data_IF_736920411719
#
_entry.id   IF_736920411719
#
_cell.length_a   1.000
_cell.length_b   1.000
_cell.length_c   1.000
_cell.angle_alpha   90.00
_cell.angle_beta   90.00
_cell.angle_gamma   90.00
#
_symmetry.space_group_name_H-M   'P 1'
#
loop_
_entity.id
_entity.type
_entity.pdbx_description
1 polymer ?
#
# COMPACT_ATOMS: atom_id res chain seq x y z
N UNK A 1 -23.47 -56.81 22.55
CA UNK A 1 -22.22 -55.46 22.19
C UNK A 1 -22.44 -54.59 21.10
N UNK A 2 -23.49 -53.64 20.90
CA UNK A 2 -23.47 -53.22 19.97
C UNK A 2 -22.65 -52.22 19.28
N UNK A 3 -22.31 -52.22 18.31
CA UNK A 3 -21.59 -51.45 17.66
C UNK A 3 -21.89 -50.22 17.19
N UNK A 4 -21.22 -49.20 17.88
CA UNK A 4 -21.30 -48.10 17.72
C UNK A 4 -20.72 -47.19 16.32
N UNK A 5 -21.75 -47.60 15.51
CA UNK A 5 -21.86 -47.22 13.62
C UNK A 5 -21.58 -45.75 13.50
N UNK A 6 -21.85 -44.45 13.99
CA UNK A 6 -22.29 -42.83 13.87
C UNK A 6 -21.25 -42.19 15.06
N UNK A 7 -20.10 -41.97 14.67
CA UNK A 7 -19.42 -41.12 15.63
C UNK A 7 -20.62 -40.05 16.16
N UNK A 8 -20.75 -39.59 17.43
CA UNK A 8 -21.20 -38.85 18.12
C UNK A 8 -21.07 -37.60 18.07
N UNK A 9 -21.65 -36.06 18.12
CA UNK A 9 -20.90 -34.75 18.01
C UNK A 9 -19.17 -34.45 18.84
N UNK A 10 -19.70 -35.09 20.08
CA UNK A 10 -18.59 -34.59 20.85
C UNK A 10 -17.22 -35.52 20.48
N UNK A 11 -17.35 -36.58 20.04
CA UNK A 11 -16.30 -37.73 19.02
C UNK A 11 -15.49 -36.39 17.98
N UNK A 12 -16.46 -35.95 16.87
CA UNK A 12 -16.12 -35.29 15.67
C UNK A 12 -15.57 -33.90 16.37
N UNK A 13 -15.72 -33.37 17.42
CA UNK A 13 -15.47 -32.24 17.90
C UNK A 13 -13.61 -32.25 18.42
N UNK A 14 -13.66 -33.78 19.32
CA UNK A 14 -12.40 -33.36 19.38
C UNK A 14 -11.43 -34.43 18.37
N UNK A 15 -11.99 -35.15 16.84
CA UNK A 15 -11.51 -35.16 15.48
C UNK A 15 -10.90 -33.64 15.19
N UNK A 16 -11.73 -32.46 15.59
CA UNK A 16 -11.78 -31.33 14.57
C UNK A 16 -10.17 -30.57 15.58
N UNK A 17 -10.45 -31.29 17.36
CA UNK A 17 -9.17 -30.56 17.67
C UNK A 17 -7.62 -30.99 17.25
N UNK A 18 -7.79 -32.38 16.96
CA UNK A 18 -6.52 -33.35 16.52
C UNK A 18 -5.98 -32.52 14.88
N UNK A 19 -6.86 -32.14 14.40
CA UNK A 19 -6.70 -31.39 12.50
C UNK A 19 -6.50 -30.09 12.81
N UNK A 20 -6.48 -29.39 13.76
CA UNK A 20 -6.08 -27.87 14.67
C UNK A 20 -4.49 -28.79 14.56
N UNK A 21 -4.48 -29.31 15.47
CA UNK A 21 -2.80 -29.51 16.02
C UNK A 21 -2.01 -30.36 15.04
N UNK A 22 -2.16 -30.68 13.66
CA UNK A 22 -1.47 -30.79 12.85
C UNK A 22 -1.99 -29.86 11.52
N UNK A 23 -2.15 -28.86 11.74
CA UNK A 23 -2.95 -27.76 11.07
C UNK A 23 -3.52 -27.62 9.58
N UNK A 24 -4.77 -28.45 9.76
CA UNK A 24 -5.36 -28.88 8.48
C UNK A 24 -6.69 -27.97 8.89
N UNK A 25 -6.79 -26.63 9.12
CA UNK A 25 -7.81 -26.01 9.46
C UNK A 25 -9.04 -26.28 8.08
N UNK A 26 -9.01 -26.59 7.01
CA UNK A 26 -9.88 -26.89 6.18
C UNK A 26 -10.74 -28.00 7.12
N UNK A 27 -10.25 -28.77 6.90
CA UNK A 27 -10.90 -30.47 7.68
C UNK A 27 -11.33 -30.16 8.46
N UNK A 28 -10.34 -29.46 9.64
CA UNK A 28 -10.84 -29.21 11.20
C UNK A 28 -12.25 -28.49 11.14
N UNK A 29 -12.57 -27.47 10.54
CA UNK A 29 -13.89 -26.54 10.46
C UNK A 29 -15.05 -27.72 9.92
N UNK A 30 -14.59 -28.56 8.93
CA UNK A 30 -15.58 -29.66 8.49
C UNK A 30 -16.04 -30.74 9.54
N UNK A 31 -14.96 -30.22 10.70
CA UNK A 31 -15.22 -31.47 11.11
C UNK A 31 -16.14 -30.67 12.69
N UNK A 32 -15.93 -29.67 12.77
CA UNK A 32 -16.83 -28.62 13.90
C UNK A 32 -18.36 -28.74 13.41
N UNK A 33 -18.47 -28.28 11.89
CA UNK A 33 -19.36 -28.62 11.40
C UNK A 33 -20.71 -29.60 12.04
N UNK A 34 -19.77 -30.81 11.43
CA UNK A 34 -20.51 -31.86 11.85
C UNK A 34 -20.75 -32.18 12.87
N UNK A 35 -19.65 -31.98 13.85
CA UNK A 35 -20.14 -32.21 15.57
C UNK A 35 -21.55 -30.75 15.68
N UNK A 36 -21.69 -29.98 15.41
CA UNK A 36 -22.38 -28.98 15.47
C UNK A 36 -23.89 -29.90 15.50
N UNK A 37 -23.75 -30.36 13.58
CA UNK A 37 -24.90 -30.49 13.33
C UNK A 37 -25.72 -32.42 13.52
N UNK A 38 -24.36 -32.76 15.14
CA UNK A 38 -25.15 -33.98 15.71
C UNK A 38 -25.24 -33.54 17.20
N UNK A 39 -25.57 -32.40 17.80
CA UNK A 39 -25.60 -31.85 18.53
C UNK A 39 -24.61 -31.75 19.82
N UNK A 40 -23.49 -31.87 19.81
CA UNK A 40 -22.68 -31.30 21.01
C UNK A 40 -22.33 -30.77 21.82
N UNK A 41 -22.00 -31.17 23.17
CA UNK A 41 -21.96 -30.99 24.39
C UNK A 41 -20.87 -29.09 24.49
N UNK A 42 -19.99 -29.48 23.10
CA UNK A 42 -19.02 -28.11 23.02
C UNK A 42 -19.46 -27.69 21.95
N UNK A 43 -20.75 -27.15 22.01
CA UNK A 43 -21.13 -26.65 20.57
C UNK A 43 -20.54 -25.01 20.58
N UNK A 44 -20.55 -24.42 21.79
CA UNK A 44 -19.96 -23.06 22.05
C UNK A 44 -18.41 -22.95 21.24
N UNK A 45 -17.75 -23.88 21.79
CA UNK A 45 -16.16 -24.15 21.70
C UNK A 45 -16.14 -24.40 19.85
N UNK A 46 -16.90 -25.48 19.52
CA UNK A 46 -16.93 -25.79 17.76
C UNK A 46 -17.35 -23.88 17.21
N UNK A 47 -17.89 -23.34 17.48
CA UNK A 47 -18.52 -22.41 16.62
C UNK A 47 -17.67 -20.88 17.04
N UNK A 48 -16.54 -20.90 17.68
CA UNK A 48 -15.43 -20.32 18.21
C UNK A 48 -14.21 -20.62 17.06
N UNK A 49 -14.15 -21.94 17.50
CA UNK A 49 -13.09 -22.38 16.27
C UNK A 49 -13.33 -22.18 14.94
N UNK A 50 -14.31 -22.66 14.31
CA UNK A 50 -14.91 -21.96 13.07
C UNK A 50 -14.55 -20.49 12.84
N UNK A 51 -15.01 -19.63 13.72
CA UNK A 51 -14.92 -18.18 13.68
C UNK A 51 -13.35 -18.17 13.24
N UNK A 52 -12.79 -18.14 14.16
CA UNK A 52 -11.31 -18.16 14.18
C UNK A 52 -10.68 -18.94 13.35
N UNK A 53 -10.74 -19.90 12.67
CA UNK A 53 -10.29 -20.47 10.98
C UNK A 53 -10.81 -19.41 10.07
N UNK A 54 -11.64 -18.96 10.28
CA UNK A 54 -12.29 -17.92 8.95
C UNK A 54 -12.13 -16.41 9.04
N UNK A 55 -11.94 -16.13 10.72
CA UNK A 55 -11.20 -14.93 10.43
C UNK A 55 -9.48 -14.93 10.39
N UNK A 56 -9.06 -16.17 10.86
CA UNK A 56 -7.72 -15.92 10.09
C UNK A 56 -7.74 -16.07 8.65
N UNK A 57 -8.40 -16.59 7.60
CA UNK A 57 -8.70 -16.93 6.67
C UNK A 57 -9.10 -15.71 5.43
N UNK A 58 -9.20 -14.61 6.15
CA UNK A 58 -10.11 -13.40 5.75
C UNK A 58 -9.85 -12.09 7.05
N UNK A 59 -8.49 -11.94 7.19
CA UNK A 59 -7.86 -11.07 8.09
C UNK A 59 -8.22 -9.18 7.29
N UNK A 60 -9.07 -9.37 6.34
CA UNK A 60 -9.12 -7.59 5.83
C UNK A 60 -10.41 -7.26 6.04
N UNK A 61 -11.35 -8.54 6.76
CA UNK A 61 -12.38 -7.91 6.43
C UNK A 61 -13.16 -7.97 8.23
N UNK A 62 -13.62 -6.56 8.14
CA UNK A 62 -13.80 -6.62 9.73
C UNK A 62 -15.02 -7.41 10.25
N UNK A 63 -15.99 -7.72 9.64
CA UNK A 63 -16.81 -9.32 9.88
C UNK A 63 -16.54 -10.02 10.45
N UNK A 64 -15.44 -10.87 9.71
CA UNK A 64 -14.93 -11.88 10.70
C UNK A 64 -14.26 -11.47 11.93
N UNK A 65 -13.05 -10.25 11.94
CA UNK A 65 -12.94 -10.29 13.29
C UNK A 65 -14.58 -9.98 14.51
N UNK A 66 -15.58 -9.64 13.78
CA UNK A 66 -16.92 -9.13 14.52
C UNK A 66 -17.43 -10.58 14.90
N UNK A 67 -17.33 -11.78 13.87
CA UNK A 67 -17.84 -12.97 14.23
C UNK A 67 -17.07 -13.62 15.27
N UNK A 68 -16.17 -13.29 15.14
CA UNK A 68 -15.21 -14.28 16.20
C UNK A 68 -15.04 -13.76 17.68
N UNK A 69 -15.19 -12.17 17.61
CA UNK A 69 -15.08 -11.74 18.91
C UNK A 69 -16.87 -12.00 19.86
N UNK A 70 -17.74 -12.10 19.18
CA UNK A 70 -19.08 -12.67 19.72
C UNK A 70 -19.26 -14.46 19.66
N UNK A 71 -18.47 -15.02 19.14
CA UNK A 71 -18.36 -16.57 19.42
C UNK A 71 -17.73 -16.70 20.59
N UNK A 72 -16.77 -15.89 20.95
CA UNK A 72 -15.45 -15.77 22.16
C UNK A 72 -16.56 -15.59 22.98
N UNK A 73 -17.24 -14.54 23.01
CA UNK A 73 -18.05 -14.20 24.37
C UNK A 73 -19.14 -14.88 24.77
N UNK A 74 -19.54 -15.85 23.35
CA UNK A 74 -20.76 -16.69 23.36
C UNK A 74 -20.25 -17.79 24.59
N UNK A 75 -18.93 -18.15 24.13
CA UNK A 75 -17.90 -19.76 24.64
C UNK A 75 -17.92 -19.45 26.18
N UNK A 76 -17.66 -17.96 26.54
CA UNK A 76 -17.40 -17.83 28.20
C UNK A 76 -16.43 -18.29 28.66
N UNK A 77 -14.92 -18.94 27.90
CA UNK A 77 -14.15 -19.49 28.39
C UNK A 77 -12.85 -18.21 29.01
N UNK A 78 -12.14 -18.14 29.58
CA UNK A 78 -11.04 -16.83 29.96
C UNK A 78 -9.58 -17.37 29.36
N UNK A 79 -9.35 -18.99 28.82
CA UNK A 79 -8.65 -19.24 28.37
C UNK A 79 -8.97 -20.48 27.15
N UNK A 80 -7.98 -20.38 26.07
CA UNK A 80 -8.30 -21.91 25.59
C UNK A 80 -7.02 -22.14 24.74
N UNK A 81 -7.09 -23.11 23.88
CA UNK A 81 -6.24 -23.43 23.16
C UNK A 81 -6.38 -23.91 21.72
N UNK A 82 -5.57 -23.28 20.95
CA UNK A 82 -5.80 -23.37 19.35
C UNK A 82 -4.58 -24.17 18.55
N UNK A 83 -4.46 -25.16 18.40
CA UNK A 83 -3.17 -25.94 17.69
C UNK A 83 -2.39 -26.16 19.46
N UNK A 84 -1.04 -25.64 19.00
CA UNK A 84 0.28 -25.29 20.47
C UNK A 84 0.06 -24.09 21.18
N UNK A 85 -0.50 -22.96 20.90
CA UNK A 85 -0.66 -21.88 21.50
C UNK A 85 -2.16 -21.99 22.37
N UNK A 86 -1.86 -21.55 23.49
CA UNK A 86 -2.32 -21.27 24.64
C UNK A 86 -3.09 -19.83 24.60
N UNK A 87 -4.45 -19.49 24.97
CA UNK A 87 -4.57 -17.98 24.25
C UNK A 87 -5.82 -17.85 25.47
N UNK A 88 -5.02 -16.14 25.95
CA UNK A 88 -6.04 -15.40 27.16
C UNK A 88 -7.45 -14.81 25.88
N UNK A 89 -7.94 -14.88 26.59
CA UNK A 89 -9.49 -14.76 25.57
C UNK A 89 -9.72 -12.93 25.54
N UNK A 90 -9.27 -12.33 26.76
CA UNK A 90 -9.15 -11.02 26.78
C UNK A 90 -8.28 -10.32 25.97
N UNK A 91 -6.92 -11.12 26.07
CA UNK A 91 -5.45 -10.70 25.31
C UNK A 91 -6.25 -10.78 23.69
N UNK A 92 -6.74 -11.88 23.29
CA UNK A 92 -6.65 -11.95 21.59
C UNK A 92 -8.51 -11.07 20.84
N UNK A 93 -8.83 -11.14 22.43
CA UNK A 93 -10.13 -10.17 21.99
C UNK A 93 -9.66 -8.55 21.89
N UNK A 94 -8.75 -7.88 22.69
CA UNK A 94 -8.15 -6.89 22.31
C UNK A 94 -7.40 -6.74 21.26
N UNK A 95 -6.44 -7.78 20.81
CA UNK A 95 -6.02 -7.86 19.34
C UNK A 95 -6.81 -7.98 18.52
N UNK A 96 -8.66 -8.41 18.39
CA UNK A 96 -9.30 -8.34 17.32
C UNK A 96 -9.73 -7.00 17.23
N UNK A 97 -9.96 -6.10 18.37
CA UNK A 97 -10.99 -5.05 18.14
C UNK A 97 -9.89 -3.95 17.66
N UNK A 98 -7.96 -4.25 18.25
CA UNK A 98 -7.60 -3.49 17.31
C UNK A 98 -7.02 -3.81 15.53
N UNK A 99 -7.13 -4.49 15.41
CA UNK A 99 -7.33 -5.41 14.16
C UNK A 99 -8.29 -4.50 13.50
N UNK A 100 -9.93 -4.67 13.92
CA UNK A 100 -11.10 -3.84 13.06
C UNK A 100 -10.69 -2.09 12.82
N UNK A 101 -9.91 -1.64 13.93
CA UNK A 101 -9.90 -0.03 13.93
C UNK A 101 -8.72 -0.07 13.25
N UNK A 102 -7.56 -0.80 12.99
CA UNK A 102 -6.94 -0.97 11.83
C UNK A 102 -7.00 -1.21 9.96
N UNK A 103 -7.92 -2.22 10.29
CA UNK A 103 -9.07 -1.88 8.98
C UNK A 103 -9.58 -0.58 8.44
N UNK A 104 -9.99 0.27 9.31
CA UNK A 104 -11.04 1.44 9.53
C UNK A 104 -10.25 2.33 9.13
N UNK A 105 -8.89 2.46 9.89
CA UNK A 105 -8.08 3.50 9.56
C UNK A 105 -7.59 3.47 8.15
N UNK A 106 -7.42 1.84 7.60
CA UNK A 106 -6.79 2.25 6.61
C UNK A 106 -7.55 2.59 5.25
N UNK A 107 -8.71 1.85 5.65
CA UNK A 107 -10.30 2.29 4.61
C UNK A 107 -10.37 4.21 4.70
N UNK A 108 -9.93 4.49 5.37
CA UNK A 108 -10.45 6.22 4.86
C UNK A 108 -9.96 6.62 3.81
N UNK A 109 -10.49 7.69 3.54
CA UNK A 109 -10.62 7.97 2.10
C UNK A 109 -9.08 8.66 2.01
N UNK A 110 -8.29 8.40 0.32
CA UNK A 110 -7.17 9.28 0.39
C UNK A 110 -7.22 10.67 0.00
N UNK A 111 -7.90 11.51 -0.03
CA UNK A 111 -7.77 12.92 0.46
C UNK A 111 -7.77 13.39 1.80
N UNK A 112 -8.15 12.70 3.04
CA UNK A 112 -7.91 13.34 4.22
C UNK A 112 -6.64 12.57 4.91
N UNK A 113 -5.82 12.71 4.12
CA UNK A 113 -4.37 12.63 4.84
C UNK A 113 -4.08 12.75 6.13
N UNK A 114 -4.36 13.71 6.58
CA UNK A 114 -3.84 14.01 8.03
C UNK A 114 -4.91 13.57 8.65
N UNK A 115 -6.25 13.08 8.88
CA UNK A 115 -7.16 12.43 9.64
C UNK A 115 -6.73 11.10 9.53
N UNK A 116 -6.44 10.72 8.54
CA UNK A 116 -5.75 9.14 7.94
C UNK A 116 -4.74 8.95 8.96
N UNK A 117 -4.01 9.60 8.80
CA UNK A 117 -2.26 9.50 9.97
C UNK A 117 -2.67 9.46 11.03
N UNK A 118 -3.36 10.64 11.44
CA UNK A 118 -3.89 10.29 12.47
C UNK A 118 -4.15 9.24 13.72
N UNK A 119 -5.71 9.00 13.00
CA UNK A 119 -5.65 7.88 13.28
C UNK A 119 -4.50 7.12 13.84
N UNK A 120 -4.15 6.39 12.58
CA UNK A 120 -2.99 5.27 12.91
C UNK A 120 -2.22 5.82 13.66
N UNK A 121 -1.85 6.89 14.29
CA UNK A 121 -1.10 7.09 15.41
C UNK A 121 -1.69 7.37 16.31
N UNK A 122 -3.10 7.50 16.61
CA UNK A 122 -4.05 6.97 17.95
C UNK A 122 -3.79 5.29 18.13
N UNK A 123 -3.73 4.38 16.85
CA UNK A 123 -4.19 3.09 16.92
C UNK A 123 -2.76 2.58 16.97
N UNK A 124 -1.53 3.04 16.50
CA UNK A 124 -0.41 3.04 17.17
C UNK A 124 0.36 3.00 18.55
N UNK A 125 -0.25 3.79 19.18
CA UNK A 125 -0.54 4.30 20.74
C UNK A 125 -1.15 3.03 21.02
N UNK A 126 -2.29 2.70 20.78
CA UNK A 126 -3.39 1.53 21.53
C UNK A 126 -2.16 0.19 21.35
N UNK A 127 -2.26 0.02 20.17
CA UNK A 127 -1.18 -1.44 20.33
C UNK A 127 0.17 -0.98 21.15
N UNK A 128 1.07 -0.23 21.28
CA UNK A 128 1.93 -0.23 22.24
C UNK A 128 1.35 -0.74 23.41
N UNK A 129 0.84 -0.05 23.85
CA UNK A 129 -0.14 0.17 25.31
C UNK A 129 -0.49 -0.94 26.29
N UNK A 130 -1.60 -1.43 24.48
CA UNK A 130 -2.34 -2.66 25.71
C UNK A 130 -1.68 -4.10 25.77
N UNK A 131 -1.08 -4.61 24.06
CA UNK A 131 -0.36 -5.27 23.78
C UNK A 131 1.16 -5.03 24.46
N UNK A 132 2.04 -4.03 23.54
CA UNK A 132 3.47 -3.98 24.09
C UNK A 132 4.51 -5.03 23.09
N UNK A 133 5.41 -5.44 24.17
CA UNK A 133 5.90 -6.72 23.53
C UNK A 133 5.54 -8.26 23.25
N UNK A 134 4.56 -8.38 23.81
CA UNK A 134 3.47 -9.74 23.66
C UNK A 134 3.76 -9.75 22.36
N UNK A 135 3.79 -11.07 21.71
CA UNK A 135 3.38 -11.65 20.51
C UNK A 135 2.19 -11.37 20.17
N UNK A 136 1.96 -11.46 18.94
CA UNK A 136 0.28 -11.37 18.00
C UNK A 136 0.06 -12.24 18.34
N UNK A 137 -1.15 -12.81 19.12
CA UNK A 137 -1.79 -14.27 18.86
C UNK A 137 -2.25 -14.72 17.49
N UNK A 138 -2.54 -13.72 16.76
CA UNK A 138 -3.44 -14.23 15.31
C UNK A 138 -1.88 -14.53 14.71
N UNK A 139 -1.07 -13.70 14.70
CA UNK A 139 0.08 -14.09 13.67
C UNK A 139 1.32 -15.74 14.00
N UNK A 140 0.83 -15.39 15.70
CA UNK A 140 1.16 -16.86 15.83
C UNK A 140 0.72 -17.84 15.45
N UNK A 141 -0.61 -18.00 15.71
CA UNK A 141 -1.93 -18.98 15.15
C UNK A 141 -1.31 -19.44 13.84
N UNK A 142 -1.51 -18.93 12.68
CA UNK A 142 -1.19 -18.62 11.41
C UNK A 142 -0.40 -18.74 10.95
N UNK A 143 1.65 -17.90 11.22
CA UNK A 143 2.36 -18.22 10.78
C UNK A 143 3.32 -18.81 11.61
N UNK A 144 3.04 -19.09 12.96
CA UNK A 144 3.88 -19.14 13.61
C UNK A 144 5.09 -18.57 14.15
N UNK A 145 4.50 -17.21 13.96
CA UNK A 145 5.32 -16.01 14.08
C UNK A 145 5.39 -15.11 15.32
N UNK A 146 6.09 -15.25 16.08
CA UNK A 146 6.48 -14.73 17.55
C UNK A 146 6.92 -13.40 17.54
N UNK A 147 7.69 -12.90 16.61
CA UNK A 147 8.23 -11.73 16.00
C UNK A 147 7.50 -10.39 15.88
N UNK A 148 6.36 -10.96 15.48
CA UNK A 148 4.86 -9.93 15.35
C UNK A 148 4.50 -9.36 16.76
N UNK A 149 4.27 -7.87 17.48
CA UNK A 149 4.45 -8.09 18.21
C UNK A 149 3.81 -6.55 18.58
N UNK A 150 2.79 -6.19 19.67
CA UNK A 150 2.62 -4.66 19.52
C UNK A 150 3.20 -3.41 19.28
N UNK A 151 4.68 -3.91 20.34
CA UNK A 151 5.51 -2.26 20.01
C UNK A 151 5.90 -3.06 18.13
N UNK A 152 5.86 -3.73 17.53
CA UNK A 152 6.55 -3.73 16.32
C UNK A 152 5.11 -3.03 15.60
N UNK A 153 3.98 -3.51 15.81
CA UNK A 153 3.04 -3.00 14.83
C UNK A 153 3.07 -1.61 14.93
N UNK A 154 2.60 -0.76 16.07
CA UNK A 154 3.29 0.64 16.86
C UNK A 154 4.19 0.78 15.92
N UNK A 155 5.61 0.59 15.55
CA UNK A 155 6.11 1.02 14.73
C UNK A 155 5.97 1.32 13.46
N UNK A 156 5.25 0.28 12.72
CA UNK A 156 4.60 -0.32 11.28
C UNK A 156 3.87 1.14 11.05
N UNK A 157 2.67 0.78 11.57
CA UNK A 157 1.45 2.36 11.84
C UNK A 157 2.15 3.71 11.78
N UNK A 158 2.80 3.69 12.82
CA UNK A 158 3.18 5.39 12.90
C UNK A 158 4.30 5.70 11.34
N UNK A 159 5.12 4.61 11.10
CA UNK A 159 5.77 4.84 9.76
C UNK A 159 4.62 5.27 8.67
N UNK A 160 3.58 4.59 8.40
CA UNK A 160 2.37 4.63 7.88
C UNK A 160 1.95 5.78 7.67
N UNK A 161 1.19 6.11 8.97
CA UNK A 161 0.89 7.73 9.10
C UNK A 161 1.60 8.71 8.72
N UNK A 162 2.93 8.81 9.05
CA UNK A 162 3.71 9.83 8.65
C UNK A 162 4.10 9.89 7.58
N UNK A 163 4.14 9.02 6.43
CA UNK A 163 4.13 9.05 4.88
C UNK A 163 2.81 9.37 4.40
N UNK A 164 1.63 8.79 4.92
CA UNK A 164 0.41 9.48 4.31
C UNK A 164 0.58 10.78 5.10
N UNK A 165 0.75 11.47 6.04
CA UNK A 165 0.72 13.08 6.70
C UNK A 165 1.70 13.48 5.59
N UNK A 166 2.73 12.95 5.56
CA UNK A 166 3.38 13.81 4.65
C UNK A 166 3.46 13.90 2.83
N UNK A 167 2.32 13.14 2.11
CA UNK A 167 1.88 13.14 0.91
C UNK A 167 0.90 13.75 0.85
N UNK A 168 0.03 14.16 1.81
CA UNK A 168 -0.88 14.68 1.99
C UNK A 168 -0.84 16.16 1.73
N UNK A 169 0.66 16.38 2.75
CA UNK A 169 0.87 18.20 2.93
C UNK A 169 1.52 18.69 2.09
N UNK A 170 2.01 17.76 1.51
CA UNK A 170 3.88 18.19 0.23
C UNK A 170 3.46 19.38 -0.53
N UNK A 171 2.05 19.26 -1.01
CA UNK A 171 1.51 20.27 -2.26
C UNK A 171 1.20 21.77 -1.32
N UNK A 172 1.51 22.08 -0.15
CA UNK A 172 1.22 22.68 0.44
C UNK A 172 2.15 23.84 1.19
N UNK A 173 2.76 22.87 1.74
CA UNK A 173 3.93 23.00 2.56
C UNK A 173 5.55 21.42 2.55
N UNK A 174 6.14 21.85 1.55
CA UNK A 174 7.15 20.50 1.21
C UNK A 174 8.12 20.56 2.55
N UNK A 175 8.07 21.36 3.59
CA UNK A 175 9.37 21.65 4.66
C UNK A 175 8.77 20.64 5.44
N UNK A 176 7.12 20.63 5.88
CA UNK A 176 6.04 19.94 7.09
C UNK A 176 6.17 18.52 6.00
N UNK A 177 6.35 18.31 5.07
CA UNK A 177 6.36 17.01 4.19
C UNK A 177 7.34 16.45 4.47
N UNK A 178 8.36 17.14 4.66
CA UNK A 178 9.74 16.49 4.46
C UNK A 178 10.14 15.69 5.96
N UNK A 179 9.92 16.95 6.87
CA UNK A 179 9.39 16.40 8.61
C UNK A 179 8.47 15.04 8.58
N UNK A 180 7.47 15.10 7.95
CA UNK A 180 7.12 13.81 8.29
C UNK A 180 7.53 12.53 7.14
N UNK A 181 8.64 12.84 6.36
CA UNK A 181 8.76 11.53 5.42
C UNK A 181 10.23 11.54 6.74
N UNK A 182 11.31 12.17 7.26
CA UNK A 182 11.85 11.89 8.00
C UNK A 182 11.69 11.07 9.20
N UNK A 183 10.09 11.48 10.03
CA UNK A 183 9.96 10.69 10.92
C UNK A 183 9.66 9.32 10.70
N UNK A 184 8.74 9.40 9.41
CA UNK A 184 8.52 7.75 8.97
C UNK A 184 9.95 6.76 8.84
N UNK A 185 10.68 7.53 7.49
CA UNK A 185 11.92 6.80 7.90
C UNK A 185 12.77 6.54 9.37
N UNK A 186 12.05 6.99 10.27
CA UNK A 186 13.19 6.74 11.79
C UNK A 186 12.55 5.44 11.77
N UNK A 187 11.28 5.67 12.03
CA UNK A 187 10.51 4.60 13.01
C UNK A 187 10.80 3.02 11.26
N UNK A 188 11.05 3.31 10.47
CA UNK A 188 11.30 2.45 9.41
C UNK A 188 12.71 1.68 9.71
N UNK A 189 13.59 2.32 10.36
CA UNK A 189 14.58 2.06 10.18
C UNK A 189 15.05 1.15 11.62
N UNK A 190 13.89 1.81 12.53
CA UNK A 190 13.85 0.91 14.21
C UNK A 190 13.09 -0.94 13.92
N UNK A 191 12.32 -0.89 12.90
CA UNK A 191 11.89 -2.23 12.61
C UNK A 191 12.48 -3.15 11.50
N UNK A 192 13.80 -2.56 11.20
CA UNK A 192 15.06 -3.05 10.11
C UNK A 192 14.43 -2.65 8.74
N UNK A 193 13.53 -1.82 8.30
CA UNK A 193 13.70 -1.97 7.20
C UNK A 193 14.46 -1.04 6.36
N UNK A 194 14.64 -0.69 5.67
CA UNK A 194 15.41 0.37 4.53
C UNK A 194 15.03 1.95 4.94
N UNK A 195 13.66 1.61 4.58
CA UNK A 195 13.26 3.42 4.85
C UNK A 195 13.90 4.06 3.30
N UNK A 196 14.58 3.65 2.60
CA UNK A 196 15.24 4.72 1.65
C UNK A 196 14.64 5.55 0.53
N UNK A 197 13.20 4.77 0.35
CA UNK A 197 12.03 5.90 -0.26
C UNK A 197 11.56 7.13 0.64
N UNK A 198 11.64 6.86 1.75
CA UNK A 198 11.30 8.18 2.71
C UNK A 198 12.49 8.72 2.96
N UNK A 199 13.52 8.64 2.72
CA UNK A 199 14.54 9.30 2.57
C UNK A 199 14.70 10.02 1.59
N UNK A 200 14.31 9.24 0.42
CA UNK A 200 14.87 10.14 -0.71
C UNK A 200 13.57 11.14 -0.86
N UNK A 201 12.10 11.07 -0.49
CA UNK A 201 11.28 11.86 -0.30
C UNK A 201 11.73 12.96 0.74
N UNK A 202 12.11 12.43 1.68
CA UNK A 202 12.53 13.64 2.37
C UNK A 202 13.82 14.87 2.07
N UNK A 203 14.70 14.31 1.58
CA UNK A 203 15.73 14.94 0.46
C UNK A 203 15.30 15.71 -0.54
N UNK A 204 14.37 15.30 -1.08
CA UNK A 204 13.34 16.10 -2.18
C UNK A 204 12.50 17.11 -2.01
N UNK A 205 11.61 17.04 -0.51
CA UNK A 205 10.75 17.89 -0.25
C UNK A 205 11.53 19.04 0.63
N UNK A 206 12.44 18.34 1.64
CA UNK A 206 13.20 19.61 1.84
C UNK A 206 14.21 20.86 0.84
N UNK A 207 14.50 20.09 -0.16
CA UNK A 207 14.98 20.77 -1.22
C UNK A 207 14.30 21.93 -1.06
N UNK A 208 15.76 23.54 -1.85
CA UNK A 208 14.64 24.36 -1.98
C UNK A 208 15.83 25.18 -3.56
N UNK A 209 15.06 25.03 -4.52
CA UNK A 209 15.46 25.78 -5.95
C UNK A 209 15.02 26.72 -6.47
N UNK A 210 16.10 27.92 -7.56
CA UNK A 210 15.10 28.59 -7.65
C UNK A 210 15.05 28.90 -9.33
N UNK A 211 13.99 28.93 -9.74
CA UNK A 211 13.74 28.73 -11.14
C UNK A 211 14.23 28.96 -12.04
N UNK A 212 14.90 28.55 -13.40
CA UNK A 212 16.32 28.70 -13.87
C UNK A 212 15.16 30.10 -15.22
N UNK A 213 14.04 30.04 -15.50
CA UNK A 213 13.67 30.38 -16.59
C UNK A 213 12.90 31.79 -15.65
N UNK A 214 11.94 31.34 -14.73
CA UNK A 214 11.69 33.00 -13.96
C UNK A 214 12.18 33.83 -12.88
N UNK A 215 13.29 32.77 -12.16
CA UNK A 215 14.10 33.28 -11.33
C UNK A 215 12.83 32.69 -9.89
N UNK A 216 11.74 32.38 -9.77
CA UNK A 216 11.16 32.43 -8.98
C UNK A 216 11.63 31.04 -7.89
N UNK A 217 11.73 31.30 -6.30
CA UNK A 217 12.43 30.42 -5.22
C UNK A 217 10.95 29.22 -5.65
N UNK A 218 11.11 28.34 -5.05
CA UNK A 218 10.18 27.07 -4.97
C UNK A 218 11.07 26.48 -3.90
N UNK A 219 10.44 24.89 -3.11
CA UNK A 219 11.12 23.88 -2.27
C UNK A 219 10.00 22.86 -3.20
N UNK A 220 10.61 21.72 -2.60
CA UNK A 220 10.00 20.41 -2.89
C UNK A 220 10.78 19.97 -4.79
N UNK A 221 11.62 19.37 -4.64
CA UNK A 221 12.17 18.65 -5.68
C UNK A 221 11.12 17.58 -6.00
N UNK A 222 10.54 17.73 -7.37
CA UNK A 222 9.63 16.78 -7.99
C UNK A 222 8.03 17.15 -7.32
N UNK A 223 8.27 18.02 -6.77
CA UNK A 223 6.49 18.56 -6.35
C UNK A 223 6.21 19.93 -7.05
N UNK A 224 7.79 21.29 -6.79
CA UNK A 224 6.61 22.68 -6.81
C UNK A 224 8.11 22.79 -8.26
N UNK A 225 9.48 22.10 -8.35
CA UNK A 225 10.13 22.03 -9.55
C UNK A 225 11.16 20.93 -9.95
N UNK A 226 11.16 20.87 -10.68
CA UNK A 226 12.31 19.93 -10.88
C UNK A 226 13.53 19.99 -11.87
N UNK A 227 14.12 19.39 -11.72
CA UNK A 227 15.65 19.15 -12.65
C UNK A 227 15.64 18.32 -13.90
N UNK A 228 15.91 19.58 -14.62
CA UNK A 228 15.59 19.42 -16.13
C UNK A 228 16.72 19.24 -16.75
N UNK A 229 17.15 18.11 -17.46
CA UNK A 229 18.60 18.45 -18.00
C UNK A 229 18.90 19.16 -18.98
N UNK A 230 20.01 19.58 -18.75
CA UNK A 230 20.26 21.09 -19.51
C UNK A 230 22.11 21.04 -19.96
N UNK A 231 22.87 21.84 -20.89
CA UNK A 231 24.26 22.27 -21.33
C UNK A 231 24.34 23.29 -20.88
N UNK A 232 24.99 23.60 -19.43
CA UNK A 232 25.30 24.81 -18.91
C UNK A 232 26.73 25.12 -19.35
N UNK A 233 26.75 26.81 -19.95
CA UNK A 233 27.68 26.60 -20.56
C UNK A 233 28.87 27.43 -19.12
N UNK A 234 30.08 27.00 -18.94
CA UNK A 234 30.78 27.70 -18.15
C UNK A 234 30.67 29.20 -17.57
N UNK A 235 30.18 30.38 -18.53
CA UNK A 235 30.02 31.45 -17.70
C UNK A 235 28.76 31.16 -16.84
N UNK A 236 27.76 30.62 -17.01
CA UNK A 236 26.65 30.73 -16.44
C UNK A 236 26.89 29.66 -14.91
N UNK A 237 28.18 29.00 -15.07
CA UNK A 237 28.23 27.75 -13.68
C UNK A 237 29.25 28.85 -12.87
N UNK A 238 29.90 29.44 -13.19
CA UNK A 238 30.84 30.73 -12.79
C UNK A 238 29.74 31.17 -12.00
N UNK A 239 28.87 32.16 -12.34
CA UNK A 239 27.59 32.92 -11.67
C UNK A 239 26.80 32.66 -10.53
N UNK A 240 26.99 30.83 -11.02
CA UNK A 240 25.81 30.29 -10.17
C UNK A 240 26.62 29.83 -8.94
N UNK A 241 27.90 29.93 -8.43
CA UNK A 241 28.66 29.77 -7.11
C UNK A 241 28.07 30.33 -6.13
N UNK A 242 27.83 31.66 -6.45
CA UNK A 242 27.60 32.90 -5.16
C UNK A 242 26.11 32.56 -4.96
N UNK A 243 25.49 31.87 -5.63
CA UNK A 243 23.68 32.15 -5.14
C UNK A 243 23.77 31.40 -4.25
N UNK A 244 22.45 31.79 -2.61
CA UNK A 244 22.05 31.23 -1.88
C UNK A 244 21.34 30.09 -2.01
N UNK A 245 20.45 30.39 -3.13
CA UNK A 245 19.28 29.20 -3.69
C UNK A 245 19.83 29.12 -4.77
N UNK A 246 20.04 27.82 -4.93
CA UNK A 246 20.65 27.20 -6.83
C UNK A 246 19.69 27.11 -7.97
N UNK A 247 19.98 27.28 -8.98
CA UNK A 247 18.71 27.56 -10.18
C UNK A 247 19.34 26.17 -10.98
N UNK A 248 20.25 25.47 -10.82
CA UNK A 248 20.63 24.08 -10.91
C UNK A 248 21.51 22.82 -10.13
N UNK A 249 21.25 21.77 -10.39
CA UNK A 249 22.07 20.46 -9.46
C UNK A 249 23.76 20.89 -9.44
N UNK A 250 24.51 20.38 -8.23
CA UNK A 250 25.69 20.35 -8.52
C UNK A 250 26.63 20.05 -9.43
N UNK A 251 26.74 19.23 -10.27
CA UNK A 251 26.75 18.74 -11.81
C UNK A 251 26.49 19.75 -12.79
N UNK A 252 25.84 20.71 -13.07
CA UNK A 252 25.77 21.34 -13.60
C UNK A 252 24.85 20.50 -14.87
N UNK A 253 24.84 19.41 -14.87
CA UNK A 253 24.01 18.47 -15.43
C UNK A 253 22.14 18.85 -16.00
N UNK A 254 22.06 19.40 -15.22
CA UNK A 254 20.96 19.95 -14.91
C UNK A 254 20.21 21.16 -14.26
N UNK A 255 19.21 21.91 -15.01
CA UNK A 255 18.79 23.13 -14.51
C UNK A 255 17.15 22.87 -13.74
N UNK A 256 16.96 23.77 -12.52
CA UNK A 256 16.13 23.58 -11.82
C UNK A 256 14.99 24.86 -12.35
N UNK A 257 13.72 24.14 -13.17
CA UNK A 257 12.42 24.64 -13.18
C UNK A 257 11.21 24.36 -12.06
N UNK A 258 10.36 25.55 -12.52
CA UNK A 258 9.22 25.27 -11.69
C UNK A 258 8.51 24.85 -12.07
N UNK A 259 7.12 23.83 -11.54
CA UNK A 259 6.02 23.50 -12.64
C UNK A 259 5.37 23.97 -13.16
N UNK A 260 5.04 25.36 -13.15
CA UNK A 260 4.75 26.11 -13.69
C UNK A 260 4.94 26.23 -15.15
N UNK A 261 6.21 27.06 -15.60
CA UNK A 261 7.37 27.10 -16.36
C UNK A 261 7.28 26.04 -16.91
N UNK A 262 7.64 24.59 -16.29
CA UNK A 262 7.86 23.50 -16.78
C UNK A 262 6.37 22.81 -17.87
N UNK A 263 5.39 23.21 -16.82
CA UNK A 263 4.44 22.66 -17.69
C UNK A 263 3.47 23.86 -18.80
N UNK A 264 4.02 25.30 -18.88
CA UNK A 264 3.61 26.05 -19.77
C UNK A 264 4.71 25.53 -21.07
N UNK A 265 5.90 25.24 -20.95
CA UNK A 265 7.19 24.73 -21.85
C UNK A 265 6.32 23.46 -22.84
N UNK A 266 5.99 22.50 -21.54
CA UNK A 266 5.87 21.16 -22.32
C UNK A 266 4.20 20.88 -23.11
N UNK A 267 3.54 21.99 -22.54
CA UNK A 267 2.77 21.77 -22.90
C UNK A 267 2.41 22.57 -24.42
N UNK A 268 3.38 23.94 -24.80
CA UNK A 268 3.58 24.15 -26.10
C UNK A 268 4.63 23.55 -27.11
N UNK A 269 5.16 22.37 -26.65
CA UNK A 269 6.36 22.00 -27.53
C UNK A 269 4.78 20.73 -27.72
N UNK A 270 4.24 19.88 -26.51
CA UNK A 270 3.23 18.71 -27.40
C UNK A 270 2.39 19.56 -28.25
N UNK A 271 1.34 20.77 -28.24
CA UNK A 271 0.70 20.87 -29.28
C UNK A 271 1.59 21.80 -30.89
N UNK A 272 2.78 21.63 -30.39
CA UNK A 272 3.62 22.12 -31.93
C UNK A 272 3.77 20.43 -32.51
N UNK A 273 4.21 19.78 -31.66
CA UNK A 273 4.49 18.39 -32.44
C UNK A 273 3.28 17.27 -32.61
N UNK A 274 1.95 18.00 -32.30
CA UNK A 274 1.02 17.06 -32.35
C UNK A 274 0.88 18.05 -34.16
N UNK A 275 1.17 19.18 -34.25
CA UNK A 275 0.71 20.03 -35.38
C UNK A 275 1.44 18.99 -36.45
N UNK A 276 3.00 18.87 -36.24
CA UNK A 276 3.66 17.88 -37.08
C UNK A 276 3.58 17.12 -37.25
N UNK A 277 2.68 15.96 -36.43
CA UNK A 277 2.16 14.48 -36.37
C UNK A 277 0.88 14.84 -37.57
N UNK A 278 0.10 15.80 -37.81
CA UNK A 278 -1.31 15.75 -38.38
C UNK A 278 -0.84 15.82 -39.69
N UNK A 279 0.17 17.14 -39.79
CA UNK A 279 1.06 17.77 -41.33
C UNK A 279 1.34 16.02 -41.55
N UNK A 280 2.49 15.68 -41.09
CA UNK A 280 3.24 14.62 -41.90
C UNK A 280 1.58 13.46 -41.99
N UNK A 281 0.79 12.99 -41.25
CA UNK A 281 0.04 12.28 -41.52
C UNK A 281 -0.92 12.27 -43.02
N UNK A 282 -1.14 13.91 -42.62
CA UNK A 282 -2.09 14.06 -44.20
C UNK A 282 -1.20 14.02 -45.63
N UNK A 283 -0.23 14.58 -45.28
CA UNK A 283 0.98 14.52 -46.45
C UNK A 283 1.14 13.05 -46.61
N UNK A 284 1.22 12.07 -46.11
CA UNK A 284 1.51 10.53 -45.98
C UNK A 284 -0.04 9.83 -46.77
N UNK A 285 -1.03 10.22 -46.53
CA UNK A 285 -2.26 10.34 -46.91
C UNK A 285 -2.44 10.43 -48.22
N UNK A 286 -2.00 11.26 -48.85
CA UNK A 286 -2.04 12.06 -49.56
C UNK A 286 -1.12 11.71 -50.81
N UNK A 287 0.01 11.06 -50.46
CA UNK A 287 1.16 10.66 -50.82
C UNK A 287 0.76 9.12 -51.48
N UNK A 288 0.12 8.46 -50.63
CA UNK A 288 -0.25 7.22 -50.51
C UNK A 288 -1.87 7.12 -51.72
N UNK A 289 -3.00 7.97 -52.05
CA UNK A 289 -3.28 7.98 -52.98
C UNK A 289 -3.19 8.87 -53.77
N UNK A 290 -2.08 9.67 -54.44
CA UNK A 290 -1.62 9.55 -55.52
C UNK A 290 -0.99 8.28 -56.01
N UNK A 291 -0.17 7.44 -54.91
CA UNK A 291 0.53 6.33 -55.80
C UNK A 291 -0.74 4.94 -56.34
N UNK A 292 -1.60 4.99 -55.16
CA UNK A 292 -2.95 4.40 -55.93
C UNK A 292 -3.25 4.74 -56.96
N UNK A 293 -3.59 5.67 -57.42
CA UNK A 293 -4.43 6.59 -58.28
C UNK A 293 -3.51 6.34 -59.48
N UNK A 294 -1.59 6.29 -59.29
CA UNK A 294 -0.58 5.56 -60.36
C UNK A 294 -0.58 4.40 -60.82
N UNK A 295 -0.75 3.25 -59.81
CA UNK A 295 -0.53 2.19 -59.89
C UNK A 295 -2.17 1.68 -60.63
N UNK A 296 -3.34 2.47 -60.46
CA UNK A 296 -4.51 2.20 -60.93
C UNK A 296 -4.65 2.47 -62.58
N UNK A 297 -3.71 3.48 -62.97
CA UNK A 297 -3.88 4.16 -64.64
C UNK A 297 -2.35 3.40 -65.12
N UNK A 298 -1.83 2.37 -64.33
CA UNK A 298 -0.78 1.84 -64.94
C UNK A 298 -1.34 0.45 -64.81
N UNK A 299 -2.31 -0.25 -64.12
CA UNK A 299 -2.94 -1.26 -64.68
C UNK A 299 -4.04 -1.53 -65.65
N UNK A 300 -4.60 -0.42 -65.67
CA UNK A 300 -5.47 -0.03 -66.86
C UNK A 300 -4.98 0.46 -68.44
N UNK A 301 -3.57 1.05 -68.42
CA UNK A 301 -2.88 1.11 -69.69
C UNK A 301 -2.36 -0.55 -70.37
N UNK A 302 -2.11 -0.93 -69.08
CA UNK A 302 -1.56 -3.01 -69.19
C UNK A 302 -2.60 -3.48 -70.11
N UNK A 303 -3.33 -3.36 -69.18
CA UNK A 303 -5.12 -4.27 -69.82
C UNK A 303 -5.12 -3.76 -71.43
N UNK A 304 -5.09 -2.46 -71.67
CA UNK A 304 -5.43 -1.97 -72.68
C UNK A 304 -4.51 -2.55 -74.06
N UNK A 305 -3.44 -2.20 -73.38
CA UNK A 305 -2.45 -3.22 -74.29
C UNK A 305 -2.49 -4.91 -74.66
N UNK A 306 -3.14 -5.44 -73.52
CA UNK A 306 -3.28 -6.86 -73.51
C UNK A 306 -4.76 -7.41 -74.19
N UNK A 307 -4.79 -5.92 -74.83
CA UNK A 307 -6.12 -6.67 -76.72
C UNK A 307 -5.59 -6.37 -78.01
#
# INVERSE_FOLDING_TARGET
MGFKLFKSGDQLYDEGIDLINRKEYGNAKGKFNDALSKDTSKAAMARMYIALIDLNNNRGNVSSYEAFINALDACGQSQFKFGLTEIDAEAIKTECTLGIEEIRASSMVDYDYMAKGQAMIDLAAKYASMIGDAPLKLDEIAKGNTQATGTRESLILQAMAYECMGTGVVMKDPKQGSEYMQLAYNFRRQIGDSGDRDLELMKCYAKSGKCWLCGRPANGEGVHFMAVRSNISQMFRDRERDNLIKTADSGFGSIYICMPCYSAISNRADDISRGYYNQAVSEMRAMEARLQAEIAAVRSEMLMRSR
#
